data_IF_529805183126
#
_entry.id   IF_529805183126
#
_cell.length_a   1.000
_cell.length_b   1.000
_cell.length_c   1.000
_cell.angle_alpha   90.00
_cell.angle_beta   90.00
_cell.angle_gamma   90.00
#
_symmetry.space_group_name_H-M   'P 1'
#
loop_
_entity.id
_entity.type
_entity.pdbx_description
1 polymer ?
#
# COMPACT_ATOMS: atom_id res chain seq x y z
N UNK A 1 -9.52 -24.49 17.59
CA UNK A 1 -10.04 -23.15 18.41
C UNK A 1 -11.39 -22.84 18.41
N UNK A 2 -12.53 -23.05 19.54
CA UNK A 2 -13.77 -22.94 19.24
C UNK A 2 -14.23 -21.33 19.32
N UNK A 3 -15.05 -20.69 18.49
CA UNK A 3 -15.02 -19.44 17.89
C UNK A 3 -15.51 -18.46 18.82
N UNK A 4 -15.40 -17.60 19.73
CA UNK A 4 -16.09 -17.11 20.76
C UNK A 4 -17.41 -16.01 19.89
N UNK A 5 -18.41 -15.98 20.21
CA UNK A 5 -19.83 -15.45 19.81
C UNK A 5 -20.51 -14.49 20.53
N UNK A 6 -20.26 -12.99 19.97
CA UNK A 6 -20.82 -12.00 20.59
C UNK A 6 -22.18 -11.34 20.05
N UNK A 7 -23.26 -11.09 20.65
CA UNK A 7 -24.46 -10.27 19.67
C UNK A 7 -25.09 -8.83 20.09
N UNK A 8 -25.87 -8.10 19.75
CA UNK A 8 -26.22 -7.30 19.87
C UNK A 8 -25.46 -6.00 20.35
N UNK A 9 -25.77 -4.94 21.49
CA UNK A 9 -25.48 -4.11 22.17
C UNK A 9 -24.06 -4.27 22.44
N UNK A 10 -23.56 -5.06 22.98
CA UNK A 10 -22.13 -5.43 23.77
C UNK A 10 -21.21 -6.04 22.67
N UNK A 11 -21.80 -6.81 21.51
CA UNK A 11 -20.58 -6.71 20.40
C UNK A 11 -20.56 -5.52 19.68
N UNK A 12 -21.41 -4.62 19.54
CA UNK A 12 -20.87 -3.30 19.16
C UNK A 12 -20.68 -1.89 20.18
N UNK A 13 -20.83 -2.57 21.40
CA UNK A 13 -19.85 -1.25 22.36
C UNK A 13 -18.23 -2.43 22.23
N UNK A 14 -17.98 -3.65 21.78
CA UNK A 14 -16.36 -3.80 22.31
C UNK A 14 -15.89 -3.59 20.82
N UNK A 15 -16.54 -3.68 19.51
CA UNK A 15 -16.32 -2.83 18.35
C UNK A 15 -15.77 -1.63 18.79
N UNK A 16 -16.69 -0.92 19.20
CA UNK A 16 -16.88 0.62 19.09
C UNK A 16 -15.37 0.99 20.23
N UNK A 17 -15.32 0.37 21.53
CA UNK A 17 -14.30 0.89 21.65
C UNK A 17 -12.49 0.27 21.02
N UNK A 18 -12.86 -0.70 20.35
CA UNK A 18 -10.95 -0.58 19.56
C UNK A 18 -11.35 -0.19 18.43
N UNK A 19 -12.39 0.58 17.78
CA UNK A 19 -12.34 1.77 16.85
C UNK A 19 -11.84 2.86 17.54
N UNK A 20 -12.46 3.50 18.24
CA UNK A 20 -12.43 4.68 19.38
C UNK A 20 -10.69 4.75 19.75
N UNK A 21 -10.34 3.67 20.03
CA UNK A 21 -8.14 3.48 20.30
C UNK A 21 -7.47 3.70 19.55
N UNK A 22 -7.96 2.84 18.36
CA UNK A 22 -7.29 3.34 16.95
C UNK A 22 -7.18 4.50 16.48
N UNK A 23 -8.61 5.50 16.57
CA UNK A 23 -8.77 6.71 15.83
C UNK A 23 -8.40 7.80 16.87
N UNK A 24 -8.60 7.75 18.26
CA UNK A 24 -7.87 8.43 19.62
C UNK A 24 -5.93 8.55 19.36
N UNK A 25 -5.40 7.80 19.05
CA UNK A 25 -4.08 7.37 18.98
C UNK A 25 -3.45 8.20 17.49
N UNK A 26 -4.36 7.93 16.08
CA UNK A 26 -3.88 8.29 14.79
C UNK A 26 -4.38 9.92 15.17
N UNK A 27 -5.59 10.44 15.25
CA UNK A 27 -6.39 11.40 15.26
C UNK A 27 -5.49 12.58 16.13
N UNK A 28 -4.43 12.29 16.59
CA UNK A 28 -3.51 13.67 17.55
C UNK A 28 -2.30 13.72 16.31
N UNK A 29 -2.47 13.23 15.24
CA UNK A 29 -1.49 12.81 14.31
C UNK A 29 -1.44 14.16 13.29
N UNK A 30 -2.73 14.93 13.47
CA UNK A 30 -4.17 15.39 12.52
C UNK A 30 -3.50 17.01 11.96
N UNK A 31 -3.32 17.17 11.25
CA UNK A 31 -3.41 18.76 10.76
C UNK A 31 -1.95 19.67 11.54
N UNK A 32 -1.54 20.70 11.49
CA UNK A 32 -0.97 21.54 11.79
C UNK A 32 -0.72 21.92 13.11
N UNK A 33 -1.38 21.26 14.61
CA UNK A 33 -1.10 21.22 15.54
C UNK A 33 -0.88 19.68 15.97
N UNK A 34 -0.77 18.54 14.95
CA UNK A 34 -0.31 17.40 15.24
C UNK A 34 0.91 17.20 15.76
N UNK A 35 0.78 15.58 16.68
CA UNK A 35 2.25 15.51 17.56
C UNK A 35 2.49 14.22 17.23
N UNK A 36 3.99 13.97 17.05
CA UNK A 36 4.61 12.60 17.08
C UNK A 36 3.64 11.81 18.17
N UNK A 37 3.88 10.16 17.67
CA UNK A 37 3.45 9.27 18.77
C UNK A 37 4.32 8.54 19.03
N UNK A 38 4.94 8.40 20.55
CA UNK A 38 6.13 7.13 20.82
C UNK A 38 5.01 5.71 20.44
N UNK A 39 6.07 4.91 19.95
CA UNK A 39 5.49 3.50 19.94
C UNK A 39 6.65 2.69 20.53
N UNK A 40 6.56 2.02 21.30
CA UNK A 40 7.23 1.12 22.21
C UNK A 40 7.46 -0.15 20.74
N UNK A 41 8.88 -0.34 21.45
CA UNK A 41 9.51 -1.42 20.09
C UNK A 41 10.15 -2.08 21.36
N UNK A 42 9.62 -3.69 20.90
CA UNK A 42 10.40 -4.99 21.78
C UNK A 42 11.81 -4.64 22.18
N UNK A 43 12.10 -4.86 20.99
CA UNK A 43 14.28 -4.44 21.12
C UNK A 43 14.42 -3.23 20.43
N UNK A 44 15.17 -2.24 21.39
CA UNK A 44 15.93 -0.92 20.71
C UNK A 44 14.96 0.17 21.51
N UNK A 45 14.89 1.52 20.84
CA UNK A 45 14.58 2.30 21.31
C UNK A 45 13.07 2.45 20.63
N UNK A 46 12.29 3.79 21.52
CA UNK A 46 10.99 3.65 20.78
C UNK A 46 11.15 4.39 19.40
N UNK A 47 10.31 4.19 18.48
CA UNK A 47 10.01 4.67 16.96
C UNK A 47 9.02 5.74 17.50
N UNK A 48 9.19 7.22 16.84
CA UNK A 48 8.75 8.26 17.22
C UNK A 48 8.24 8.52 15.79
N UNK A 49 6.80 8.75 15.43
CA UNK A 49 6.22 9.13 13.76
C UNK A 49 4.93 9.85 14.60
N UNK A 50 4.77 10.37 13.35
CA UNK A 50 3.67 11.02 12.82
C UNK A 50 2.99 10.54 11.98
N UNK A 51 3.03 9.71 11.41
CA UNK A 51 2.37 8.62 10.28
C UNK A 51 1.56 7.86 10.92
N UNK A 52 -0.21 8.10 10.41
CA UNK A 52 -1.10 7.75 10.56
C UNK A 52 -1.18 6.23 10.26
N UNK A 53 -0.97 5.53 8.97
CA UNK A 53 -0.90 4.16 9.08
C UNK A 53 -0.13 3.46 10.11
N UNK A 54 1.18 3.80 9.98
CA UNK A 54 2.28 3.38 10.79
C UNK A 54 1.84 3.34 12.60
N UNK A 55 1.03 4.57 13.20
CA UNK A 55 0.68 4.53 14.15
C UNK A 55 -0.75 3.80 14.24
N UNK A 56 -1.94 3.64 13.46
CA UNK A 56 -2.83 2.79 13.16
C UNK A 56 -2.32 1.19 13.49
N UNK A 57 -1.32 0.71 12.45
CA UNK A 57 -1.10 -0.66 12.92
C UNK A 57 -0.07 -1.29 14.19
N UNK A 58 0.21 -0.39 14.80
CA UNK A 58 1.17 -0.92 16.16
C UNK A 58 -0.17 -0.66 17.06
N UNK A 59 -1.58 -0.02 16.68
CA UNK A 59 -2.30 -0.53 17.92
C UNK A 59 -2.76 -1.81 18.01
N UNK A 60 -2.97 -2.40 18.92
CA UNK A 60 -3.16 -3.71 19.10
C UNK A 60 -3.94 -4.15 21.02
N UNK A 61 -5.19 -4.74 21.04
CA UNK A 61 -5.47 -4.53 22.19
C UNK A 61 -5.89 -5.93 22.46
N UNK A 62 -5.88 -6.21 24.12
CA UNK A 62 -5.93 -7.39 24.71
C UNK A 62 -7.38 -8.11 24.39
N UNK A 63 -8.15 -7.47 24.43
CA UNK A 63 -10.19 -8.06 24.43
C UNK A 63 -9.82 -8.49 22.58
N UNK A 64 -9.85 -9.35 22.55
CA UNK A 64 -10.24 -9.93 20.96
C UNK A 64 -11.43 -9.32 19.66
N UNK A 65 -11.97 -9.44 21.11
CA UNK A 65 -13.68 -8.31 20.21
C UNK A 65 -13.13 -6.55 19.54
N UNK A 66 -12.47 -6.14 20.85
CA UNK A 66 -11.81 -4.90 20.92
C UNK A 66 -10.81 -5.06 19.79
N UNK A 67 -10.06 -6.18 20.03
CA UNK A 67 -9.21 -5.50 19.06
C UNK A 67 -9.75 -5.71 17.29
N UNK A 68 -10.66 -6.59 17.10
CA UNK A 68 -11.40 -6.98 15.98
C UNK A 68 -12.18 -5.35 15.50
N UNK A 69 -12.52 -4.36 16.34
CA UNK A 69 -12.98 -3.13 16.19
C UNK A 69 -11.62 -2.07 15.41
N UNK A 70 -10.56 -2.34 16.30
CA UNK A 70 -9.56 -1.61 15.87
C UNK A 70 -9.01 -1.73 14.31
N UNK A 71 -8.47 -3.40 14.21
CA UNK A 71 -8.38 -4.02 13.07
C UNK A 71 -10.04 -3.16 11.63
N UNK A 72 -10.73 -3.53 11.87
CA UNK A 72 -11.91 -3.04 11.12
C UNK A 72 -11.42 -1.44 10.69
N UNK A 73 -10.60 -0.93 11.86
CA UNK A 73 -10.47 0.92 11.41
C UNK A 73 -9.16 0.73 10.64
N UNK A 74 -7.94 -0.11 11.10
CA UNK A 74 -6.54 0.02 10.50
C UNK A 74 -6.94 -0.09 9.04
N UNK A 75 -8.09 -0.94 8.63
CA UNK A 75 -8.10 -1.56 7.04
C UNK A 75 -8.57 -0.19 6.23
N UNK A 76 -8.91 0.89 6.77
CA UNK A 76 -9.81 2.30 6.40
C UNK A 76 -8.05 2.88 6.54
N UNK A 77 -7.17 3.01 6.98
CA UNK A 77 -5.86 3.42 6.67
C UNK A 77 -4.71 3.02 5.93
N UNK A 78 -4.67 1.65 5.68
CA UNK A 78 -4.31 1.09 4.94
C UNK A 78 -4.62 0.82 3.68
N UNK A 79 -6.12 0.54 3.28
CA UNK A 79 -6.39 0.83 1.59
C UNK A 79 -5.80 2.19 1.20
N UNK A 80 -6.33 3.00 2.12
CA UNK A 80 -6.04 5.01 1.46
C UNK A 80 -4.16 4.89 1.28
N UNK A 81 -3.35 4.01 1.97
CA UNK A 81 -1.89 4.34 2.21
C UNK A 81 -1.52 3.30 0.48
N UNK A 82 -2.20 2.39 0.31
CA UNK A 82 -1.99 1.46 -0.62
C UNK A 82 -2.67 2.26 -2.21
N UNK A 83 -3.31 2.91 -2.26
CA UNK A 83 -3.96 3.72 -3.25
C UNK A 83 -3.54 5.25 -3.47
N UNK A 84 -2.97 5.83 -2.06
CA UNK A 84 -2.52 7.34 -2.86
C UNK A 84 -1.65 7.49 -2.12
N UNK A 85 -1.28 6.78 -1.16
CA UNK A 85 0.25 6.84 0.02
C UNK A 85 0.15 7.99 1.03
N UNK A 86 -1.10 8.76 0.74
CA UNK A 86 -1.20 9.86 1.29
C UNK A 86 -2.73 9.66 2.24
N UNK A 87 -2.76 11.02 3.25
CA UNK A 87 -4.42 11.00 3.89
C UNK A 87 -5.02 10.19 4.34
N UNK A 88 -4.27 9.07 5.17
CA UNK A 88 -4.25 8.11 6.11
C UNK A 88 -4.93 8.44 7.38
N UNK A 89 -4.32 9.25 8.15
CA UNK A 89 -4.71 9.86 9.50
C UNK A 89 -6.32 10.70 8.87
N UNK A 90 -6.40 11.23 8.07
CA UNK A 90 -8.20 11.85 7.32
C UNK A 90 -8.99 10.28 7.27
N UNK A 91 -9.15 9.58 6.44
CA UNK A 91 -9.28 8.08 6.44
C UNK A 91 -9.91 8.09 7.18
N UNK A 92 -9.04 7.55 8.52
CA UNK A 92 -9.12 6.80 9.91
C UNK A 92 -10.14 7.88 10.53
N UNK A 93 -9.81 9.15 10.62
CA UNK A 93 -10.92 10.00 11.72
C UNK A 93 -12.10 10.66 11.00
N UNK A 94 -12.45 10.49 9.27
CA UNK A 94 -13.43 10.15 8.65
C UNK A 94 -14.47 9.00 8.88
N UNK A 95 -13.90 7.92 8.65
CA UNK A 95 -14.23 6.68 9.13
C UNK A 95 -14.49 6.50 10.64
N UNK A 96 -14.16 6.68 11.55
CA UNK A 96 -14.49 6.69 12.82
C UNK A 96 -15.45 7.71 12.99
N UNK A 97 -15.69 9.02 12.25
CA UNK A 97 -17.26 9.98 12.56
C UNK A 97 -18.13 8.93 11.87
N UNK A 98 -17.75 8.40 11.23
CA UNK A 98 -19.23 7.95 10.14
C UNK A 98 -19.88 6.57 10.63
N UNK A 99 -18.75 6.30 12.21
CA UNK A 99 -19.02 4.78 12.62
C UNK A 99 -19.70 5.23 13.88
N UNK A 100 -19.46 6.31 14.56
CA UNK A 100 -19.94 6.75 15.95
C UNK A 100 -21.05 7.29 15.68
N UNK A 101 -21.75 8.32 14.51
CA UNK A 101 -22.73 8.61 14.07
C UNK A 101 -23.61 7.77 13.53
N UNK A 102 -23.14 6.95 12.52
CA UNK A 102 -23.90 5.46 12.44
C UNK A 102 -24.22 4.72 13.51
N UNK A 103 -23.80 4.14 14.72
CA UNK A 103 -24.43 4.08 16.19
C UNK A 103 -24.88 4.44 16.64
N UNK A 104 -24.84 5.64 16.83
CA UNK A 104 -25.92 6.69 17.41
C UNK A 104 -27.49 6.65 17.01
N UNK A 105 -27.58 6.67 15.93
CA UNK A 105 -28.35 6.26 14.65
C UNK A 105 -29.11 4.90 14.49
N UNK A 106 -28.21 3.79 14.73
CA UNK A 106 -28.79 2.85 15.21
C UNK A 106 -29.30 2.64 16.49
N UNK A 107 -28.68 3.66 17.66
CA UNK A 107 -29.54 2.88 19.18
C UNK A 107 -30.64 3.81 19.04
N UNK A 108 -31.30 4.82 18.55
CA UNK A 108 -31.83 5.55 18.09
C UNK A 108 -33.32 4.87 16.74
N UNK A 109 -32.70 3.54 17.26
CA UNK A 109 -33.98 2.69 16.02
C UNK A 109 -34.16 2.39 14.23
N UNK A 110 -32.68 3.05 14.09
CA UNK A 110 -33.04 3.22 12.94
C UNK A 110 -32.56 1.75 11.89
N UNK A 111 -33.18 1.53 11.08
CA UNK A 111 -33.25 0.38 10.15
C UNK A 111 -31.22 0.00 9.85
N UNK A 112 -30.76 -0.91 10.10
CA UNK A 112 -28.79 -1.15 9.54
C UNK A 112 -28.92 -0.94 8.43
N UNK A 113 -29.80 -1.69 7.70
CA UNK A 113 -29.95 -2.00 6.16
C UNK A 113 -30.05 -0.37 5.58
N UNK A 114 -31.05 0.72 5.77
CA UNK A 114 -31.54 1.25 5.04
C UNK A 114 -30.47 2.46 5.47
N UNK A 115 -29.74 2.28 6.65
CA UNK A 115 -28.30 3.68 7.28
C UNK A 115 -27.28 2.86 6.19
N UNK A 116 -27.30 1.98 6.00
CA UNK A 116 -25.92 1.34 5.15
C UNK A 116 -26.15 1.84 3.61
N UNK A 117 -27.23 1.52 2.69
CA UNK A 117 -27.56 1.85 1.81
C UNK A 117 -27.49 3.78 1.52
N UNK A 118 -28.13 4.47 2.71
CA UNK A 118 -27.74 5.58 2.85
C UNK A 118 -26.43 6.52 3.11
N UNK A 119 -25.39 5.55 3.48
CA UNK A 119 -23.92 5.67 3.78
C UNK A 119 -23.35 5.35 2.20
N UNK A 120 -23.74 4.39 1.75
CA UNK A 120 -23.35 4.01 0.34
C UNK A 120 -23.28 4.97 -0.59
N UNK A 121 -25.11 5.59 -0.90
CA UNK A 121 -25.21 7.09 -1.40
C UNK A 121 -24.46 7.79 -1.20
N UNK A 122 -24.31 8.24 0.09
CA UNK A 122 -23.61 9.53 0.08
C UNK A 122 -22.01 9.71 -0.09
N UNK A 123 -21.93 8.53 0.15
CA UNK A 123 -19.86 7.93 -0.12
C UNK A 123 -20.13 8.24 -1.53
N UNK A 124 -20.71 8.17 -2.61
CA UNK A 124 -20.35 8.50 -4.22
C UNK A 124 -20.84 10.08 -4.22
N UNK A 125 -21.53 10.46 -3.70
CA UNK A 125 -22.23 11.68 -3.74
C UNK A 125 -20.92 12.70 -3.59
N UNK A 126 -20.16 12.65 -2.68
CA UNK A 126 -19.47 13.05 -1.65
C UNK A 126 -17.77 12.98 -2.49
N UNK A 127 -17.56 12.06 -3.03
CA UNK A 127 -16.37 11.79 -3.61
C UNK A 127 -16.38 12.10 -5.12
N UNK A 128 -18.24 12.20 -5.88
CA UNK A 128 -17.97 13.05 -7.25
C UNK A 128 -17.81 14.39 -6.96
N UNK A 129 -18.36 15.02 -5.55
CA UNK A 129 -18.17 16.62 -5.55
C UNK A 129 -16.46 17.02 -5.04
N UNK A 130 -16.07 16.15 -4.27
CA UNK A 130 -14.27 16.21 -3.87
C UNK A 130 -13.67 16.14 -5.66
N UNK A 131 -13.66 14.98 -6.24
CA UNK A 131 -13.49 15.06 -7.78
C UNK A 131 -13.49 16.55 -8.18
N UNK A 132 -14.44 16.57 -8.58
CA UNK A 132 -15.14 18.22 -9.25
C UNK A 132 -14.21 18.98 -8.81
N UNK A 133 -14.13 19.59 -7.12
CA UNK A 133 -13.21 20.73 -6.80
C UNK A 133 -11.55 19.98 -6.70
N UNK A 134 -11.25 18.78 -6.73
CA UNK A 134 -9.58 18.49 -7.02
C UNK A 134 -8.84 19.26 -7.54
N UNK A 135 -7.50 20.08 -8.27
CA UNK A 135 -6.51 20.66 -8.26
C UNK A 135 -5.83 19.74 -9.35
N UNK A 136 -5.39 19.77 -10.37
CA UNK A 136 -4.56 18.88 -10.72
C UNK A 136 -3.05 19.21 -11.09
N UNK A 137 -2.40 18.27 -10.14
CA UNK A 137 -0.99 19.06 -10.13
C UNK A 137 -0.04 18.56 -11.15
N UNK A 138 0.43 19.51 -11.98
CA UNK A 138 0.26 19.94 -13.67
C UNK A 138 2.15 20.44 -13.03
N UNK A 139 2.59 21.70 -12.59
CA UNK A 139 4.32 21.52 -12.21
C UNK A 139 4.70 21.06 -11.27
N UNK A 140 5.57 21.72 -11.79
CA UNK A 140 7.50 21.15 -11.08
C UNK A 140 6.85 21.50 -9.24
N UNK A 141 6.89 22.88 -9.16
CA UNK A 141 6.22 23.36 -8.13
C UNK A 141 4.96 22.62 -7.23
N UNK A 142 4.12 22.47 -8.15
CA UNK A 142 2.93 21.79 -7.64
C UNK A 142 3.51 20.50 -6.68
N UNK A 143 4.44 19.48 -8.12
CA UNK A 143 4.78 18.19 -6.93
C UNK A 143 6.01 18.15 -5.91
N UNK A 144 6.53 19.69 -5.89
CA UNK A 144 7.51 19.60 -4.45
C UNK A 144 6.59 20.21 -3.43
N UNK A 145 5.61 21.28 -3.55
CA UNK A 145 4.41 21.40 -2.95
C UNK A 145 3.96 20.10 -2.44
N UNK A 146 3.34 19.24 -2.83
CA UNK A 146 2.81 18.09 -2.45
C UNK A 146 3.54 17.39 -1.54
N UNK A 147 5.17 16.83 -2.08
CA UNK A 147 6.05 16.15 -1.74
C UNK A 147 6.26 16.77 -0.45
N UNK A 148 6.69 18.49 -0.48
CA UNK A 148 6.84 18.99 1.03
C UNK A 148 6.39 19.29 2.35
N UNK A 149 4.54 18.89 1.72
CA UNK A 149 3.49 18.69 2.69
C UNK A 149 3.82 16.81 3.40
N UNK A 150 4.04 15.72 2.68
CA UNK A 150 3.96 14.53 2.78
C UNK A 150 5.48 14.25 3.97
N UNK A 151 6.65 14.71 3.36
CA UNK A 151 7.61 14.86 3.60
C UNK A 151 7.95 15.54 5.16
N UNK A 152 7.10 16.45 5.38
CA UNK A 152 7.23 18.17 6.30
C UNK A 152 8.89 18.59 6.00
N UNK A 153 9.52 18.33 5.38
CA UNK A 153 10.75 19.08 4.57
C UNK A 153 10.90 19.05 3.29
N UNK A 154 11.09 20.94 3.41
CA UNK A 154 10.79 21.71 1.97
C UNK A 154 12.51 20.80 1.05
N UNK A 155 13.22 20.52 2.04
CA UNK A 155 14.43 20.13 1.17
C UNK A 155 14.19 18.76 0.41
N UNK A 156 13.30 17.69 0.87
CA UNK A 156 13.05 16.86 0.79
C UNK A 156 11.82 16.81 -0.63
N UNK A 157 11.30 17.86 -0.19
CA UNK A 157 10.39 18.43 -1.49
C UNK A 157 10.52 18.65 -2.58
N UNK A 158 11.63 19.13 -2.98
CA UNK A 158 12.49 20.00 -3.43
C UNK A 158 13.45 18.26 -4.71
N UNK A 159 13.78 18.36 -3.72
CA UNK A 159 14.58 16.67 -4.12
C UNK A 159 13.40 15.71 -5.20
N UNK A 160 12.33 15.42 -4.79
CA UNK A 160 11.58 14.71 -5.24
C UNK A 160 10.72 15.50 -6.25
N UNK A 161 10.74 16.12 -6.51
CA UNK A 161 10.33 17.47 -7.57
C UNK A 161 11.51 17.50 -8.86
N UNK A 162 12.46 17.13 -8.20
CA UNK A 162 13.92 17.85 -9.23
C UNK A 162 13.75 16.13 -10.01
N UNK A 163 13.52 15.11 -9.39
CA UNK A 163 13.64 13.40 -9.59
C UNK A 163 12.86 13.48 -10.34
N UNK A 164 11.41 13.77 -10.19
CA UNK A 164 10.04 13.26 -11.04
C UNK A 164 10.01 14.13 -12.34
N UNK A 165 11.04 15.44 -12.04
CA UNK A 165 11.13 16.32 -13.52
C UNK A 165 12.09 15.99 -14.51
N UNK A 166 12.90 14.57 -13.90
CA UNK A 166 13.94 13.90 -14.86
C UNK A 166 13.27 12.61 -15.40
N UNK A 167 12.53 11.84 -14.30
CA UNK A 167 11.98 10.36 -14.65
C UNK A 167 10.80 10.68 -16.08
N UNK A 168 10.12 11.58 -15.28
CA UNK A 168 9.43 11.87 -16.36
C UNK A 168 7.41 11.20 -15.06
N UNK A 169 6.81 11.61 -15.72
CA UNK A 169 5.42 11.20 -14.69
C UNK A 169 5.30 9.73 -14.85
N UNK A 170 5.44 9.28 -15.25
CA UNK A 170 5.42 7.62 -15.45
C UNK A 170 6.66 7.24 -15.03
N UNK A 171 7.43 7.75 -14.10
CA UNK A 171 8.35 7.27 -14.11
C UNK A 171 8.62 7.13 -12.40
N UNK A 172 9.39 5.89 -12.15
CA UNK A 172 9.01 5.13 -10.22
C UNK A 172 10.31 5.88 -9.76
N UNK A 173 10.27 6.44 -8.84
CA UNK A 173 10.47 6.73 -7.57
C UNK A 173 10.42 5.78 -6.46
N UNK A 174 11.82 4.98 -6.23
CA UNK A 174 11.61 4.28 -4.58
C UNK A 174 12.77 4.98 -3.77
N UNK A 175 12.46 5.24 -2.21
CA UNK A 175 13.30 5.79 -1.60
C UNK A 175 13.90 4.40 -0.59
N UNK A 176 15.07 4.75 -0.11
CA UNK A 176 15.93 3.35 0.20
C UNK A 176 16.70 4.34 1.27
N UNK A 177 16.82 3.64 2.49
CA UNK A 177 18.63 4.06 3.19
C UNK A 177 19.50 4.35 3.18
N UNK A 178 20.49 5.34 2.78
CA UNK A 178 21.76 5.54 2.44
C UNK A 178 22.88 5.16 3.25
N UNK A 179 23.75 4.29 3.33
CA UNK A 179 24.76 4.28 3.84
C UNK A 179 25.66 5.82 4.30
N UNK A 180 25.12 6.85 3.55
CA UNK A 180 25.85 7.75 4.13
C UNK A 180 25.02 8.65 5.04
N UNK A 181 25.46 10.22 5.41
CA UNK A 181 24.57 11.04 5.87
C UNK A 181 24.09 12.29 5.16
N UNK A 182 24.36 11.99 3.68
CA UNK A 182 23.64 12.93 2.93
C UNK A 182 22.42 12.16 1.82
N UNK A 183 21.47 13.18 1.02
CA UNK A 183 20.92 12.71 0.37
C UNK A 183 21.65 12.15 -0.82
N UNK A 184 21.62 10.99 -1.21
CA UNK A 184 22.13 10.71 -2.61
C UNK A 184 20.78 10.32 -3.44
N UNK A 185 21.05 10.11 -4.94
CA UNK A 185 19.73 10.47 -6.02
C UNK A 185 20.83 9.64 -6.91
N UNK A 186 20.08 8.48 -7.45
CA UNK A 186 20.82 7.10 -8.46
C UNK A 186 19.41 7.38 -9.44
N UNK A 187 19.68 7.55 -10.53
CA UNK A 187 19.10 7.50 -11.91
C UNK A 187 19.59 5.74 -12.39
N UNK A 188 18.51 5.20 -12.85
CA UNK A 188 18.39 4.18 -13.37
C UNK A 188 17.96 4.09 -14.86
N UNK A 189 18.25 3.91 -15.75
CA UNK A 189 17.84 3.52 -17.19
C UNK A 189 16.89 2.15 -17.24
N UNK A 190 15.38 2.17 -17.60
CA UNK A 190 14.47 0.92 -16.77
C UNK A 190 13.56 0.81 -15.92
N UNK A 191 13.55 -0.05 -15.10
CA UNK A 191 13.00 -0.45 -13.76
C UNK A 191 13.67 -1.24 -13.02
N UNK A 192 13.77 -0.66 -11.64
CA UNK A 192 14.59 -1.88 -10.68
C UNK A 192 13.22 -2.35 -9.81
N UNK A 193 13.23 -3.36 -9.59
CA UNK A 193 12.22 -4.61 -9.03
C UNK A 193 12.97 -5.09 -7.54
N UNK A 194 12.17 -5.45 -6.35
CA UNK A 194 13.11 -5.66 -4.76
C UNK A 194 13.11 -7.15 -5.02
N UNK A 195 13.10 -7.68 -6.01
CA UNK A 195 13.01 -9.08 -5.87
C UNK A 195 13.85 -9.91 -6.97
N UNK A 196 14.37 -10.02 -7.33
CA UNK A 196 14.94 -10.76 -8.82
C UNK A 196 14.66 -12.50 -8.76
N UNK A 197 15.42 -13.36 -9.86
CA UNK A 197 15.04 -14.05 -10.29
C UNK A 197 14.57 -15.32 -9.04
N UNK A 198 13.54 -15.57 -9.16
CA UNK A 198 12.87 -17.02 -8.64
C UNK A 198 13.78 -17.93 -8.01
N UNK A 199 14.36 -18.79 -8.95
CA UNK A 199 15.03 -19.75 -8.44
C UNK A 199 16.54 -19.54 -9.32
N UNK A 200 17.40 -20.08 -8.25
CA UNK A 200 18.54 -20.14 -8.85
C UNK A 200 19.33 -20.91 -10.21
N UNK A 201 18.36 -21.61 -10.81
CA UNK A 201 18.64 -22.32 -11.79
C UNK A 201 18.19 -21.40 -13.15
N UNK A 202 17.47 -19.80 -12.65
CA UNK A 202 17.71 -18.98 -14.02
C UNK A 202 19.29 -18.19 -14.47
N UNK A 203 19.90 -18.42 -13.09
CA UNK A 203 21.37 -17.84 -13.32
C UNK A 203 22.36 -18.02 -14.37
N UNK A 204 22.54 -16.94 -15.26
CA UNK A 204 23.19 -17.17 -16.58
C UNK A 204 24.48 -16.62 -16.18
N UNK A 205 25.33 -16.35 -14.95
CA UNK A 205 26.32 -16.02 -14.55
C UNK A 205 26.29 -16.32 -12.97
N UNK A 206 27.26 -17.98 -12.22
CA UNK A 206 26.89 -18.50 -11.54
C UNK A 206 28.55 -17.76 -10.21
N UNK A 207 29.27 -17.33 -11.11
CA UNK A 207 29.98 -16.45 -10.21
C UNK A 207 29.68 -15.24 -9.47
N UNK A 208 29.15 -14.84 -10.43
CA UNK A 208 28.29 -13.33 -9.82
C UNK A 208 26.89 -13.19 -9.67
N UNK A 209 26.24 -14.41 -9.46
CA UNK A 209 24.94 -14.84 -9.13
C UNK A 209 23.90 -13.69 -10.24
N UNK A 210 24.30 -13.63 -10.88
CA UNK A 210 23.19 -12.36 -11.86
C UNK A 210 22.80 -13.29 -12.52
N UNK A 211 21.49 -12.98 -13.25
CA UNK A 211 20.63 -13.29 -14.88
C UNK A 211 20.93 -12.48 -15.34
N UNK A 212 21.65 -12.04 -16.27
CA UNK A 212 21.67 -11.36 -17.54
C UNK A 212 20.98 -12.12 -19.11
N UNK A 213 20.31 -11.42 -19.38
CA UNK A 213 19.35 -11.60 -20.50
C UNK A 213 19.36 -9.93 -21.67
N UNK A 214 20.11 -10.11 -22.66
CA UNK A 214 19.71 -9.13 -23.48
C UNK A 214 18.87 -9.20 -24.50
N UNK A 215 18.14 -7.93 -25.14
CA UNK A 215 17.17 -7.54 -25.52
C UNK A 215 15.77 -9.25 -25.80
N UNK A 216 15.14 -9.21 -24.42
CA UNK A 216 14.02 -10.33 -24.63
C UNK A 216 12.90 -9.37 -24.57
N UNK A 217 11.76 -10.72 -24.60
CA UNK A 217 10.65 -10.18 -24.47
C UNK A 217 10.37 -9.96 -22.76
N UNK A 218 9.41 -9.24 -22.79
CA UNK A 218 8.73 -8.99 -21.89
C UNK A 218 7.21 -9.41 -21.78
N UNK A 219 6.92 -10.62 -20.99
CA UNK A 219 5.57 -11.15 -19.82
C UNK A 219 5.05 -10.47 -18.68
N UNK A 220 4.13 -9.82 -19.01
CA UNK A 220 3.69 -9.72 -17.18
C UNK A 220 2.12 -10.11 -17.11
N UNK A 221 1.99 -10.54 -15.96
CA UNK A 221 0.94 -11.18 -15.50
C UNK A 221 0.35 -11.15 -13.96
N UNK A 222 -0.38 -10.67 -13.96
CA UNK A 222 -1.29 -9.83 -12.25
C UNK A 222 -1.76 -11.52 -11.50
N UNK A 223 -1.14 -12.41 -11.79
CA UNK A 223 -1.30 -13.56 -11.11
C UNK A 223 -0.04 -14.59 -10.98
N UNK A 224 -0.50 -15.43 -10.19
CA UNK A 224 0.40 -16.56 -10.39
C UNK A 224 0.31 -17.46 -11.04
N UNK A 225 1.58 -18.02 -11.66
CA UNK A 225 1.71 -18.81 -12.57
C UNK A 225 1.82 -20.33 -12.34
N UNK A 226 1.01 -21.52 -12.08
CA UNK A 226 1.34 -22.60 -11.46
C UNK A 226 1.48 -23.83 -12.77
N UNK A 227 0.34 -23.91 -14.23
CA UNK A 227 0.50 -25.06 -14.95
C UNK A 227 1.36 -24.57 -16.60
N UNK A 228 2.00 -25.34 -16.35
CA UNK A 228 3.09 -25.45 -18.10
C UNK A 228 2.24 -24.66 -19.48
N UNK A 229 1.09 -25.15 -19.05
CA UNK A 229 -0.27 -24.87 -20.22
C UNK A 229 -0.50 -23.78 -20.30
N UNK A 230 -0.31 -22.86 -19.35
CA UNK A 230 -0.47 -21.43 -19.20
C UNK A 230 0.30 -20.78 -20.57
N UNK A 231 1.98 -21.05 -20.16
CA UNK A 231 3.19 -20.60 -20.90
C UNK A 231 3.07 -21.49 -22.56
N UNK A 232 3.15 -22.26 -22.77
CA UNK A 232 3.05 -22.53 -23.66
C UNK A 232 2.88 -21.95 -24.96
N UNK A 233 1.44 -21.60 -25.25
CA UNK A 233 1.37 -20.64 -26.22
C UNK A 233 1.67 -19.76 -26.65
N UNK A 234 1.95 -18.82 -25.39
CA UNK A 234 3.01 -17.59 -25.99
C UNK A 234 4.30 -17.69 -26.32
N UNK A 235 5.26 -19.02 -25.61
CA UNK A 235 6.37 -19.30 -25.83
C UNK A 235 6.21 -19.74 -27.24
N UNK A 236 5.22 -20.76 -27.83
CA UNK A 236 5.11 -21.34 -29.06
C UNK A 236 5.42 -20.17 -30.44
N UNK A 237 4.64 -18.71 -30.11
CA UNK A 237 4.61 -17.79 -30.71
C UNK A 237 5.30 -16.84 -30.38
N UNK A 238 6.28 -16.84 -29.47
CA UNK A 238 8.44 -16.33 -29.80
C UNK A 238 9.15 -16.91 -30.34
N UNK A 239 8.59 -18.34 -30.46
CA UNK A 239 9.81 -19.05 -30.81
C UNK A 239 9.52 -18.83 -32.22
N UNK A 240 8.31 -18.96 -33.13
CA UNK A 240 8.02 -18.28 -34.82
C UNK A 240 8.30 -17.18 -34.69
N UNK A 241 8.35 -15.92 -33.99
CA UNK A 241 9.36 -14.85 -34.44
C UNK A 241 11.16 -15.08 -34.16
N UNK A 242 11.51 -15.95 -33.95
CA UNK A 242 12.74 -16.20 -33.82
C UNK A 242 13.54 -15.64 -32.66
N UNK A 243 12.81 -15.27 -31.12
CA UNK A 243 13.46 -14.73 -30.39
C UNK A 243 12.93 -15.95 -29.57
N UNK A 244 13.94 -16.00 -28.36
CA UNK A 244 13.80 -17.14 -27.54
C UNK A 244 14.10 -16.85 -25.78
N UNK A 245 14.47 -15.33 -25.91
CA UNK A 245 14.54 -14.96 -24.55
C UNK A 245 13.61 -14.24 -24.23
N UNK A 246 13.13 -14.74 -23.07
CA UNK A 246 11.77 -13.57 -22.20
C UNK A 246 12.01 -14.01 -20.93
N UNK A 247 11.56 -12.49 -20.25
CA UNK A 247 10.79 -12.10 -18.71
C UNK A 247 9.99 -12.27 -18.69
N UNK A 248 9.90 -12.90 -17.32
CA UNK A 248 8.16 -13.18 -16.87
C UNK A 248 8.46 -12.36 -15.79
N UNK A 249 7.43 -11.23 -15.44
CA UNK A 249 7.40 -10.73 -14.31
C UNK A 249 5.69 -10.97 -14.03
N UNK A 250 5.66 -11.92 -12.74
CA UNK A 250 4.09 -12.11 -12.35
C UNK A 250 4.28 -12.37 -10.46
N UNK A 251 3.29 -12.50 -10.16
CA UNK A 251 3.34 -12.45 -8.84
C UNK A 251 3.52 -13.34 -7.56
N UNK A 252 3.96 -14.86 -8.73
CA UNK A 252 4.71 -16.27 -8.47
C UNK A 252 4.64 -17.28 -9.45
N UNK A 253 5.84 -17.63 -9.86
CA UNK A 253 5.73 -18.61 -10.32
C UNK A 253 6.05 -20.36 -10.26
N UNK A 254 5.08 -21.71 -10.00
CA UNK A 254 5.64 -22.54 -8.85
C UNK A 254 5.80 -23.53 -10.21
N UNK A 255 5.87 -24.91 -9.58
CA UNK A 255 5.19 -26.01 -10.25
C UNK A 255 5.74 -26.90 -11.84
N UNK A 256 5.03 -26.85 -12.50
CA UNK A 256 5.27 -26.83 -14.51
C UNK A 256 5.90 -25.99 -14.40
N UNK A 257 5.09 -24.72 -14.19
CA UNK A 257 5.44 -23.45 -14.98
C UNK A 257 6.93 -23.34 -14.98
N UNK A 258 7.54 -23.31 -13.59
CA UNK A 258 9.14 -23.15 -13.23
C UNK A 258 10.04 -23.92 -13.50
N UNK A 259 9.97 -25.40 -14.20
CA UNK A 259 10.34 -26.08 -15.01
C UNK A 259 10.58 -25.99 -16.07
N UNK A 260 9.58 -25.32 -16.73
CA UNK A 260 9.78 -25.04 -18.49
C UNK A 260 10.95 -23.96 -18.82
N UNK A 261 11.10 -22.88 -18.26
CA UNK A 261 12.04 -22.21 -17.82
C UNK A 261 13.93 -22.56 -17.89
N UNK A 262 13.67 -24.06 -17.43
CA UNK A 262 14.91 -24.72 -16.71
C UNK A 262 15.06 -25.93 -18.25
N UNK A 263 13.93 -25.83 -19.31
CA UNK A 263 14.21 -26.70 -20.34
C UNK A 263 15.02 -26.12 -21.75
N UNK A 264 15.72 -25.02 -21.74
CA UNK A 264 16.35 -24.47 -22.83
C UNK A 264 17.74 -23.38 -22.67
N UNK A 265 18.13 -23.92 -21.66
CA UNK A 265 19.58 -23.52 -21.26
C UNK A 265 20.40 -24.78 -21.92
#
# INVERSE_FOLDING_TARGET
>A
MAKKLLFGEDARNKLKIGIDAVANAVSTTLGPKGRNVAIEQKFGSPTITHDGVTVAKEVELPDPFENMGAQLLKEASAKTNDIAGDGTTTSTVLAHAIVTEGLKTLAAGANPMMLKRGIEVAAKIVAEDIRDQAIEVTTKTDIANVATISAQDEHIGNLIADVMDKVGKDGVITVEESKGLEFETEYVEGMKFDRGYISSYFMTDTDKMESVISDPYILIHDKKISAAQDLVPILEKLVQTGKRDVIIIAEDIDGEALKIGRAHV
#
